data_IF_336674035488
#
_entry.id   IF_336674035488
#
_cell.length_a   1.000
_cell.length_b   1.000
_cell.length_c   1.000
_cell.angle_alpha   90.00
_cell.angle_beta   90.00
_cell.angle_gamma   90.00
#
_symmetry.space_group_name_H-M   'P 1'
#
loop_
_entity.id
_entity.type
_entity.pdbx_description
1 polymer ?
#
# COMPACT_ATOMS: atom_id res chain seq x y z
N UNK A 1 4.52 1.08 -6.31
CA UNK A 1 6.23 0.79 -6.22
C UNK A 1 7.17 2.06 -5.50
N UNK A 2 6.88 2.97 -5.64
CA UNK A 2 8.07 4.03 -5.03
C UNK A 2 8.28 3.32 -3.33
N UNK A 3 7.10 2.95 -2.91
CA UNK A 3 7.03 2.66 -1.07
C UNK A 3 8.08 1.58 -0.70
N UNK A 4 7.80 0.73 -1.93
CA UNK A 4 8.62 -0.63 -1.47
C UNK A 4 10.19 -0.69 -2.37
N UNK A 5 10.54 0.40 -3.20
CA UNK A 5 11.75 0.55 -3.83
C UNK A 5 12.83 1.50 -2.68
N UNK A 6 12.29 2.43 -1.91
CA UNK A 6 12.63 3.09 -1.04
C UNK A 6 13.03 2.12 0.55
N UNK A 7 12.02 1.20 0.57
CA UNK A 7 12.14 0.34 1.77
C UNK A 7 13.44 -0.41 1.58
N UNK A 8 13.07 -1.18 0.37
CA UNK A 8 14.41 -2.51 0.01
C UNK A 8 15.40 -1.97 -0.37
N UNK A 9 15.70 -0.69 -1.42
CA UNK A 9 17.10 0.40 -1.32
C UNK A 9 17.22 1.26 -0.31
N UNK A 10 17.70 2.31 -0.44
CA UNK A 10 18.07 3.24 0.56
C UNK A 10 17.15 4.79 0.37
N UNK A 11 16.81 5.16 1.18
CA UNK A 11 16.22 6.19 1.65
C UNK A 11 16.69 7.49 1.97
N UNK A 12 17.32 7.19 2.74
CA UNK A 12 18.50 8.70 3.02
C UNK A 12 20.18 8.37 3.17
N UNK A 13 19.98 7.45 4.63
CA UNK A 13 21.43 7.10 4.47
C UNK A 13 21.86 5.87 4.59
N UNK A 14 22.62 5.01 4.76
CA UNK A 14 23.03 3.70 4.69
C UNK A 14 22.35 2.86 5.71
N UNK A 15 21.72 1.98 5.67
CA UNK A 15 21.17 1.21 6.49
C UNK A 15 20.89 -0.50 5.59
N UNK A 16 20.54 -1.24 6.20
CA UNK A 16 19.62 -2.71 5.81
C UNK A 16 18.59 -2.21 4.82
N UNK A 17 18.37 -2.76 4.14
CA UNK A 17 17.16 -3.25 2.88
C UNK A 17 15.56 -4.14 4.65
N UNK A 18 15.07 -3.56 4.32
CA UNK A 18 13.54 -3.64 4.62
C UNK A 18 13.02 -4.28 3.56
N UNK A 19 12.00 -5.57 4.50
CA UNK A 19 11.08 -6.21 3.69
C UNK A 19 9.83 -5.25 2.83
N UNK A 20 9.66 -4.78 1.85
CA UNK A 20 8.10 -4.51 0.99
C UNK A 20 8.17 -4.68 -0.03
N UNK A 21 7.07 -5.23 -0.67
CA UNK A 21 6.81 -5.44 -1.97
C UNK A 21 5.85 -4.67 -2.65
N UNK A 22 6.17 -4.65 -4.11
CA UNK A 22 5.05 -3.74 -4.89
C UNK A 22 4.05 -4.93 -5.50
N UNK A 23 3.14 -5.07 -5.48
CA UNK A 23 1.92 -5.81 -6.33
C UNK A 23 2.13 -5.46 -7.88
N UNK A 24 3.27 -5.54 -8.41
CA UNK A 24 3.73 -4.62 -9.88
C UNK A 24 3.72 -5.74 -11.38
N UNK A 25 3.95 -6.83 -11.10
CA UNK A 25 4.10 -7.85 -11.82
C UNK A 25 3.43 -7.75 -13.16
N UNK A 26 3.86 -7.59 -13.77
CA UNK A 26 3.19 -7.62 -15.48
C UNK A 26 2.56 -8.89 -15.69
N UNK A 27 3.53 -9.88 -15.37
CA UNK A 27 2.91 -11.52 -15.92
C UNK A 27 2.25 -11.73 -14.85
N UNK A 28 1.96 -12.08 -13.45
CA UNK A 28 1.19 -12.11 -12.67
C UNK A 28 -0.06 -11.15 -12.95
N UNK A 29 -0.12 -9.95 -13.01
CA UNK A 29 -1.35 -9.31 -13.30
C UNK A 29 -2.61 -9.31 -14.73
N UNK A 30 -1.30 -9.76 -15.47
CA UNK A 30 -1.60 -10.39 -17.10
C UNK A 30 -2.63 -12.01 -16.80
N UNK A 31 -1.66 -13.09 -15.98
CA UNK A 31 -2.19 -14.10 -16.11
C UNK A 31 -3.39 -14.15 -15.23
N UNK A 32 -3.38 -13.40 -13.93
CA UNK A 32 -4.67 -13.29 -13.07
C UNK A 32 -5.75 -12.97 -13.25
N UNK A 33 -5.31 -11.98 -14.02
CA UNK A 33 -6.70 -10.66 -15.13
C UNK A 33 -7.08 -11.76 -15.92
N UNK A 34 -6.21 -12.59 -16.61
CA UNK A 34 -7.56 -13.37 -17.93
C UNK A 34 -7.68 -14.35 -17.11
N UNK A 35 -7.56 -15.06 -16.36
CA UNK A 35 -7.97 -16.41 -15.58
C UNK A 35 -8.99 -16.34 -14.42
N UNK A 36 -9.03 -14.93 -13.29
CA UNK A 36 -9.85 -14.65 -12.34
C UNK A 36 -10.04 -13.45 -12.95
N UNK A 37 -10.21 -12.56 -13.68
CA UNK A 37 -10.67 -10.67 -14.06
C UNK A 37 -9.96 -9.85 -13.16
N UNK A 38 -9.87 -8.88 -13.64
CA UNK A 38 -8.85 -7.42 -13.18
C UNK A 38 -9.51 -7.16 -11.84
N UNK A 39 -10.03 -7.80 -11.26
CA UNK A 39 -10.52 -7.92 -9.43
C UNK A 39 -10.01 -7.90 -9.02
N UNK A 40 -9.50 -9.46 -9.41
CA UNK A 40 -8.60 -10.81 -8.43
C UNK A 40 -6.89 -10.14 -8.56
N UNK A 41 -6.59 -9.33 -9.15
CA UNK A 41 -5.02 -8.82 -9.37
C UNK A 41 -4.41 -8.97 -7.85
N UNK A 42 -4.44 -7.95 -7.17
CA UNK A 42 -4.32 -8.02 -6.15
C UNK A 42 -4.35 -9.39 -4.64
N UNK A 43 -5.43 -9.75 -4.85
CA UNK A 43 -5.95 -10.26 -3.69
C UNK A 43 -5.75 -11.69 -4.27
N UNK A 44 -5.09 -12.16 -4.89
CA UNK A 44 -4.94 -13.50 -5.26
C UNK A 44 -3.23 -13.20 -5.11
N UNK A 45 -2.43 -12.11 -5.45
CA UNK A 45 -1.29 -11.81 -4.70
C UNK A 45 -1.24 -11.89 -3.49
N UNK A 46 -1.89 -11.42 -2.87
CA UNK A 46 -1.87 -11.32 -1.66
C UNK A 46 -2.35 -12.87 -0.24
N UNK A 47 -3.34 -13.76 -1.23
CA UNK A 47 -3.66 -15.08 -0.73
C UNK A 47 -1.91 -15.84 -1.24
N UNK A 48 -1.33 -15.72 -1.77
CA UNK A 48 -0.34 -16.30 -2.21
C UNK A 48 1.17 -16.50 -1.30
N UNK A 49 1.06 -15.00 -0.98
CA UNK A 49 2.12 -14.45 -0.07
C UNK A 49 2.29 -14.07 1.02
N UNK A 50 1.13 -13.46 1.27
CA UNK A 50 0.81 -12.72 2.62
C UNK A 50 1.07 -13.47 3.85
N UNK A 51 1.20 -13.09 4.88
CA UNK A 51 1.70 -14.61 6.25
C UNK A 51 0.86 -13.19 7.30
N UNK A 52 0.57 -14.05 8.47
CA UNK A 52 -0.43 -13.29 9.29
C UNK A 52 1.01 -12.43 10.51
N UNK A 53 0.50 -10.92 10.24
CA UNK A 53 1.31 -9.76 10.46
C UNK A 53 2.05 -9.16 9.73
N UNK A 54 1.63 -9.89 8.45
CA UNK A 54 2.27 -8.64 7.64
C UNK A 54 1.27 -7.36 7.40
N UNK A 55 1.74 -6.48 6.88
CA UNK A 55 0.93 -5.01 6.53
C UNK A 55 0.56 -5.03 4.72
N UNK A 56 -0.62 -4.58 4.91
CA UNK A 56 -0.90 -4.46 3.05
C UNK A 56 -0.82 -2.46 3.18
N UNK A 57 -0.35 -2.19 2.35
CA UNK A 57 -0.32 -0.74 2.03
C UNK A 57 -1.17 -0.55 0.94
N UNK A 58 -2.83 -0.90 0.98
CA UNK A 58 -3.94 -0.34 -0.19
C UNK A 58 -4.21 0.99 -0.56
N UNK A 59 -3.71 1.49 -1.74
CA UNK A 59 -3.79 2.68 -2.25
C UNK A 59 -5.11 3.04 -3.35
N UNK A 60 -5.82 3.89 -3.46
CA UNK A 60 -6.82 4.57 -4.38
C UNK A 60 -7.23 5.43 -3.60
N UNK A 61 -7.30 6.77 -4.92
CA UNK A 61 -7.57 8.13 -4.98
C UNK A 61 -9.31 8.17 -4.39
N UNK A 62 -10.07 7.40 -4.98
CA UNK A 62 -11.23 7.39 -4.76
C UNK A 62 -11.90 6.73 -3.61
N UNK A 63 -11.21 5.47 -3.32
CA UNK A 63 -11.19 4.80 -2.22
C UNK A 63 -12.27 3.34 -2.61
N UNK A 64 -12.59 3.47 -4.02
CA UNK A 64 -13.77 2.68 -4.50
C UNK A 64 -13.19 1.52 -5.61
N UNK A 65 -11.71 1.59 -6.05
CA UNK A 65 -11.98 0.38 -6.62
C UNK A 65 -11.23 -0.85 -6.55
N UNK A 66 -12.38 -1.98 -6.54
CA UNK A 66 -13.07 -2.83 -6.47
C UNK A 66 -11.81 -4.21 -6.48
N UNK A 67 -10.70 -4.09 -7.45
CA UNK A 67 -9.24 -4.83 -6.75
C UNK A 67 -8.44 -4.29 -5.86
N UNK A 68 -8.82 -3.32 -5.48
CA UNK A 68 -7.94 -2.91 -4.26
C UNK A 68 -8.79 -3.45 -2.75
N UNK A 69 -9.91 -3.49 -2.80
CA UNK A 69 -10.90 -3.89 -1.80
C UNK A 69 -11.07 -5.26 -1.69
N UNK A 70 -10.96 -5.94 -2.67
CA UNK A 70 -10.73 -7.38 -2.98
C UNK A 70 -9.73 -7.99 -2.39
N UNK A 71 -8.58 -7.29 -2.74
CA UNK A 71 -7.00 -7.00 -1.58
C UNK A 71 -7.28 -6.65 0.17
N UNK A 72 -7.99 -5.83 0.43
CA UNK A 72 -7.89 -5.68 1.48
C UNK A 72 -8.94 -6.40 2.77
N UNK A 73 -10.03 -6.89 2.00
CA UNK A 73 -10.72 -8.37 2.45
C UNK A 73 -9.15 -9.90 2.33
N UNK A 74 -8.88 -10.25 1.15
CA UNK A 74 -8.01 -11.25 1.56
C UNK A 74 -6.77 -11.02 2.65
N UNK A 75 -6.32 -9.65 2.67
CA UNK A 75 -5.51 -9.27 3.74
C UNK A 75 -6.28 -9.60 5.27
N UNK A 76 -7.28 -9.60 5.41
CA UNK A 76 -7.91 -9.35 6.83
C UNK A 76 -8.19 -11.03 6.82
N UNK A 77 -8.75 -11.58 5.97
CA UNK A 77 -8.80 -13.43 6.14
C UNK A 77 -6.90 -13.65 6.40
N UNK A 78 -6.16 -13.27 6.29
CA UNK A 78 -4.92 -13.48 6.26
C UNK A 78 -4.14 -13.34 7.55
N UNK A 79 -4.86 -12.84 8.18
CA UNK A 79 -4.70 -12.03 9.82
C UNK A 79 -3.52 -10.87 9.65
N UNK A 80 -3.50 -10.50 8.14
CA UNK A 80 -2.74 -8.76 8.51
C UNK A 80 -3.19 -7.92 8.49
N UNK A 81 -2.27 -6.86 8.61
CA UNK A 81 -2.92 -5.12 8.81
C UNK A 81 -2.94 -5.06 7.45
N UNK A 82 -4.09 -3.84 7.62
CA UNK A 82 -4.31 -2.73 6.56
C UNK A 82 -4.15 -1.26 6.68
N UNK A 83 -3.58 -0.65 5.83
CA UNK A 83 -3.47 0.75 5.96
C UNK A 83 -3.80 1.32 4.35
N UNK A 84 -4.65 1.84 4.84
CA UNK A 84 -5.37 2.73 3.63
C UNK A 84 -5.13 4.18 3.07
N UNK A 85 -4.38 4.16 2.23
CA UNK A 85 -4.20 5.81 1.66
C UNK A 85 -5.49 6.25 0.22
N UNK A 86 -6.27 7.45 0.63
CA UNK A 86 -7.38 7.43 0.10
C UNK A 86 -7.60 8.91 0.18
N UNK A 87 -8.35 9.50 -0.47
CA UNK A 87 -8.95 10.85 -0.87
C UNK A 87 -10.05 11.14 -0.01
N UNK A 88 -10.65 10.53 -0.10
CA UNK A 88 -12.66 10.09 0.84
C UNK A 88 -12.48 9.30 2.08
N UNK A 89 -13.11 10.32 2.99
CA UNK A 89 -13.48 10.03 4.13
C UNK A 89 -14.21 8.86 4.26
N UNK A 90 -15.67 8.95 3.80
CA UNK A 90 -16.28 8.17 3.60
C UNK A 90 -16.48 6.92 2.65
N UNK A 91 -15.36 6.75 1.78
CA UNK A 91 -14.88 5.67 0.84
C UNK A 91 -14.83 4.48 1.57
N UNK A 92 -14.94 3.41 0.85
CA UNK A 92 -15.11 1.79 1.31
C UNK A 92 -13.70 1.44 1.67
N UNK A 93 -12.89 1.84 1.30
CA UNK A 93 -10.97 2.25 1.94
C UNK A 93 -11.89 2.34 3.44
N UNK A 94 -11.79 3.77 3.41
CA UNK A 94 -11.45 4.44 4.36
C UNK A 94 -12.16 3.70 6.03
N UNK A 95 -13.29 3.23 5.07
CA UNK A 95 -14.26 2.16 6.56
C UNK A 95 -13.47 0.77 6.66
N UNK A 96 -12.93 0.06 5.94
CA UNK A 96 -12.78 -1.68 6.14
C UNK A 96 -10.91 -1.20 6.37
N UNK A 97 -9.98 -0.06 6.13
CA UNK A 97 -8.50 -0.22 6.74
C UNK A 97 -8.60 -0.14 8.23
N UNK A 98 -7.54 -0.95 8.66
CA UNK A 98 -7.45 -1.05 10.21
C UNK A 98 -6.87 0.52 10.54
N UNK A 99 -6.14 0.91 9.41
CA UNK A 99 -5.84 2.67 9.55
C UNK A 99 -6.07 3.62 8.33
N UNK A 100 -6.74 4.62 8.22
CA UNK A 100 -7.13 5.48 7.20
C UNK A 100 -6.42 6.45 7.54
N UNK A 101 -5.38 6.55 5.98
CA UNK A 101 -4.93 7.73 5.70
C UNK A 101 -5.51 8.88 4.75
N UNK A 102 -6.73 9.86 4.95
CA UNK A 102 -7.05 10.19 3.90
C UNK A 102 -6.47 11.75 3.62
N UNK A 103 -6.12 11.63 2.52
CA UNK A 103 -6.11 13.04 2.09
C UNK A 103 -7.08 13.76 1.28
N UNK A 104 -7.79 14.34 1.78
CA UNK A 104 -8.94 15.35 1.07
C UNK A 104 -8.54 16.69 0.27
N UNK A 105 -7.91 16.55 -0.79
CA UNK A 105 -7.44 17.20 -1.85
C UNK A 105 -8.26 17.52 -3.22
N UNK A 106 -8.58 18.64 -3.04
CA UNK A 106 -9.75 19.27 -4.42
C UNK A 106 -10.35 18.43 -4.76
N UNK A 107 -11.23 18.98 -6.10
CA UNK A 107 -11.95 17.73 -7.07
C UNK A 107 -11.09 16.69 -8.32
N UNK A 108 -10.04 16.29 -7.76
CA UNK A 108 -9.31 16.05 -8.89
C UNK A 108 -8.09 14.94 -7.84
N UNK A 109 -8.17 13.53 -8.94
CA UNK A 109 -6.86 12.56 -8.10
C UNK A 109 -5.59 13.01 -8.18
N UNK A 110 -5.30 13.34 -8.99
CA UNK A 110 -3.89 14.34 -9.16
C UNK A 110 -3.10 15.10 -8.15
N UNK A 111 -4.35 15.59 -7.02
CA UNK A 111 -4.07 16.68 -5.77
C UNK A 111 -4.26 15.40 -4.70
N UNK A 112 -4.82 14.54 -4.70
CA UNK A 112 -4.68 13.13 -3.94
C UNK A 112 -3.45 12.92 -4.11
N UNK A 113 -3.27 12.05 -5.09
CA UNK A 113 -1.65 11.42 -5.13
C UNK A 113 -0.93 12.33 -4.46
N UNK A 114 -0.56 13.99 -4.73
CA UNK A 114 0.25 14.60 -4.44
C UNK A 114 0.54 14.19 -2.78
N UNK A 115 -0.24 14.11 -2.40
CA UNK A 115 -0.24 13.94 -0.68
C UNK A 115 0.11 12.54 -0.49
N UNK A 116 -0.37 11.42 -1.26
CA UNK A 116 -0.15 10.26 -1.03
C UNK A 116 1.38 10.06 -1.14
N UNK A 117 2.30 10.89 -2.23
CA UNK A 117 3.39 10.32 -2.43
C UNK A 117 3.79 11.52 -0.62
N UNK A 118 3.47 12.47 -0.42
CA UNK A 118 4.21 12.67 0.61
C UNK A 118 3.88 12.37 1.63
N UNK A 119 2.88 11.76 2.11
CA UNK A 119 2.66 10.68 2.97
C UNK A 119 3.46 9.28 3.24
N UNK A 120 3.68 8.58 2.09
CA UNK A 120 4.77 7.89 1.60
C UNK A 120 5.82 8.35 2.55
N UNK A 121 6.36 9.16 1.85
CA UNK A 121 8.00 9.50 1.73
C UNK A 121 7.78 9.86 3.50
N UNK A 122 6.98 10.22 4.52
CA UNK A 122 6.70 10.21 5.61
C UNK A 122 6.87 8.80 6.92
N UNK A 123 6.01 8.23 5.57
CA UNK A 123 5.73 6.82 6.11
C UNK A 123 6.92 6.40 6.21
N UNK A 124 7.94 6.34 5.17
CA UNK A 124 9.25 5.93 5.17
C UNK A 124 10.38 6.28 5.86
N UNK A 125 10.22 7.67 6.41
CA UNK A 125 11.37 8.38 7.04
C UNK A 125 10.82 7.97 9.07
N UNK A 126 9.78 7.76 9.17
CA UNK A 126 9.43 6.96 10.51
C UNK A 126 9.65 5.69 10.81
N UNK A 127 9.32 4.87 9.93
CA UNK A 127 10.32 3.77 9.31
C UNK A 127 11.59 3.55 9.92
N UNK A 128 12.45 4.42 8.87
CA UNK A 128 13.77 4.58 9.19
C UNK A 128 13.64 5.19 10.40
N UNK A 129 13.76 6.08 10.72
CA UNK A 129 13.51 6.59 12.34
C UNK A 129 13.72 5.42 13.45
N UNK A 130 12.58 4.62 13.41
CA UNK A 130 12.32 3.93 14.38
C UNK A 130 13.36 2.34 14.45
N UNK A 131 13.93 1.98 12.74
CA UNK A 131 14.59 1.25 12.74
C UNK A 131 15.90 0.91 12.64
N UNK A 132 16.58 2.23 12.33
CA UNK A 132 17.90 3.19 12.12
C UNK A 132 17.85 4.50 12.49
N UNK A 133 17.40 4.65 13.91
CA UNK A 133 18.04 5.54 14.58
C UNK A 133 19.20 6.87 14.48
N UNK A 134 20.31 6.04 14.41
CA UNK A 134 21.79 6.69 14.22
C UNK A 134 21.64 7.37 12.71
N UNK A 135 20.80 6.90 11.51
CA UNK A 135 20.48 8.23 10.24
C UNK A 135 20.04 9.54 10.72
N UNK A 136 19.77 9.80 11.95
CA UNK A 136 18.60 11.13 12.48
C UNK A 136 19.47 11.47 13.88
N UNK A 137 20.48 11.32 14.29
CA UNK A 137 21.53 11.77 14.89
C UNK A 137 21.66 13.17 14.91
#
# INVERSE_FOLDING_TARGET
>A
MHFAEEMTGRFRSDRPGYAAIAISDPSHMSCVGNDYGYHAVFSRYVQAVGQKGDVLLAITTSGTSGNVLDAVEAAHEKGMKVIGLTGKVDSPLAQRADVAIVTPAGRWADRVQELHIKTIHIMIELVERQLAPQNYI
#
